data_IF_263483255764
#
_entry.id   IF_263483255764
#
_cell.length_a   1.000
_cell.length_b   1.000
_cell.length_c   1.000
_cell.angle_alpha   90.00
_cell.angle_beta   90.00
_cell.angle_gamma   90.00
#
_symmetry.space_group_name_H-M   'P 1'
#
loop_
_entity.id
_entity.type
_entity.pdbx_description
1 polymer ?
#
# COMPACT_ATOMS: atom_id res chain seq x y z
N UNK A 1 59.74 -22.89 6.27
CA UNK A 1 60.50 -21.70 6.50
C UNK A 1 60.35 -20.80 7.95
N UNK A 2 61.42 -20.41 8.03
CA UNK A 2 61.23 -19.76 9.50
C UNK A 2 61.66 -18.23 9.31
N UNK A 3 61.10 -17.94 10.68
CA UNK A 3 62.11 -16.58 11.55
C UNK A 3 62.39 -15.23 10.96
N UNK A 4 61.73 -15.08 12.05
CA UNK A 4 61.79 -13.33 12.82
C UNK A 4 62.60 -12.22 12.65
N UNK A 5 63.00 -11.03 12.33
CA UNK A 5 63.91 -10.46 13.48
C UNK A 5 63.49 -8.45 13.28
N UNK A 6 62.74 -7.79 13.90
CA UNK A 6 63.29 -7.12 15.25
C UNK A 6 63.64 -5.39 14.59
N UNK A 7 63.16 -4.21 14.91
CA UNK A 7 63.79 -3.39 15.52
C UNK A 7 63.93 -2.14 14.72
N UNK A 8 63.63 -0.77 15.40
CA UNK A 8 63.69 0.60 15.61
C UNK A 8 65.04 1.45 15.95
N UNK A 9 65.56 2.94 15.97
CA UNK A 9 65.14 3.81 15.34
C UNK A 9 66.29 4.89 15.37
N UNK A 10 66.28 5.63 14.19
CA UNK A 10 67.34 7.17 15.07
C UNK A 10 66.63 8.43 14.64
N UNK A 11 67.05 9.44 15.95
CA UNK A 11 66.92 10.74 15.65
C UNK A 11 67.87 10.99 15.05
N UNK A 12 67.81 12.79 14.93
CA UNK A 12 69.33 13.82 14.66
C UNK A 12 68.42 15.22 15.06
N UNK A 13 68.96 15.31 16.31
CA UNK A 13 69.65 16.66 17.55
C UNK A 13 70.43 17.70 16.35
N UNK A 14 70.66 19.11 16.91
CA UNK A 14 70.27 20.29 17.98
C UNK A 14 70.99 21.14 17.20
N UNK A 15 70.03 22.78 17.96
CA UNK A 15 71.58 24.00 18.49
C UNK A 15 70.17 24.95 18.21
N UNK A 16 70.10 25.92 18.83
CA UNK A 16 70.06 26.61 20.54
C UNK A 16 71.48 27.81 20.11
N UNK A 17 70.90 29.02 20.50
CA UNK A 17 71.40 30.01 21.45
C UNK A 17 70.18 31.19 21.18
N UNK A 18 70.48 31.84 22.30
CA UNK A 18 69.66 32.88 23.34
C UNK A 18 70.48 34.23 23.23
N UNK A 19 69.67 35.20 23.99
CA UNK A 19 69.74 36.37 24.06
C UNK A 19 69.84 37.55 23.97
N UNK A 20 69.84 38.61 24.31
CA UNK A 20 69.61 39.94 25.34
C UNK A 20 69.88 41.43 25.39
N UNK A 21 68.72 41.88 26.07
CA UNK A 21 69.10 43.43 26.61
C UNK A 21 68.77 44.82 25.68
N UNK A 22 68.14 45.51 25.78
CA UNK A 22 66.91 47.07 26.44
C UNK A 22 68.40 47.99 26.76
N UNK A 23 67.49 49.11 26.93
CA UNK A 23 67.93 50.39 27.19
C UNK A 23 67.95 52.00 26.01
N UNK A 24 67.44 52.57 25.39
CA UNK A 24 66.63 53.58 26.54
C UNK A 24 66.88 54.59 25.96
N UNK A 25 65.68 55.71 26.51
CA UNK A 25 65.85 57.09 26.43
C UNK A 25 64.69 58.12 25.32
N UNK A 26 64.10 58.94 25.98
CA UNK A 26 63.10 60.10 25.49
C UNK A 26 63.44 61.24 24.80
N UNK A 27 62.16 61.79 24.45
CA UNK A 27 61.77 63.15 24.34
C UNK A 27 60.42 63.00 23.38
N UNK A 28 59.47 64.11 23.76
CA UNK A 28 58.72 64.83 23.48
C UNK A 28 58.28 65.06 22.27
N UNK A 29 56.91 65.16 21.79
CA UNK A 29 55.96 64.99 20.47
C UNK A 29 54.90 65.38 20.89
N UNK A 30 54.19 66.66 21.05
CA UNK A 30 52.72 66.88 21.12
C UNK A 30 52.57 66.69 20.00
N UNK A 31 50.98 65.62 19.43
CA UNK A 31 50.24 66.10 18.56
C UNK A 31 48.98 65.23 19.00
N UNK A 32 47.76 66.15 19.54
CA UNK A 32 46.38 65.38 20.27
C UNK A 32 45.53 65.19 18.44
N UNK A 33 45.81 63.98 18.41
CA UNK A 33 44.66 63.02 17.41
C UNK A 33 43.99 62.09 18.51
N UNK A 34 42.74 62.49 18.90
CA UNK A 34 41.94 61.61 19.57
C UNK A 34 41.02 60.70 18.25
N UNK A 35 41.91 59.05 18.78
CA UNK A 35 41.30 58.02 17.77
C UNK A 35 39.82 58.08 18.44
N UNK A 36 38.92 58.16 17.37
CA UNK A 36 37.49 57.30 17.88
C UNK A 36 37.28 56.41 18.24
N UNK A 37 37.08 56.04 19.85
CA UNK A 37 36.38 55.01 20.70
C UNK A 37 35.22 55.28 20.12
N UNK A 38 34.35 54.18 19.29
CA UNK A 38 32.79 54.37 19.60
C UNK A 38 32.51 53.69 20.34
N UNK A 39 32.31 54.41 21.62
CA UNK A 39 31.66 54.38 22.56
C UNK A 39 29.74 54.41 21.94
N UNK A 40 28.90 53.09 22.03
CA UNK A 40 27.97 53.22 21.72
C UNK A 40 27.31 52.87 23.38
N UNK A 41 26.62 53.70 23.49
CA UNK A 41 25.78 53.88 25.18
C UNK A 41 24.68 53.18 24.52
N UNK A 42 23.44 52.69 25.25
CA UNK A 42 22.35 51.36 24.62
C UNK A 42 21.32 52.62 24.51
N UNK A 43 21.14 53.41 23.35
CA UNK A 43 19.98 53.57 23.00
C UNK A 43 18.55 53.41 23.81
N UNK A 44 17.73 53.56 24.81
CA UNK A 44 16.84 53.28 24.86
C UNK A 44 16.02 54.07 23.54
N UNK A 45 16.03 53.42 22.52
CA UNK A 45 14.68 53.58 21.24
C UNK A 45 14.02 51.92 21.73
N UNK A 46 12.84 52.55 22.63
CA UNK A 46 11.75 51.68 22.19
C UNK A 46 10.55 51.68 20.80
N UNK A 47 10.92 51.24 19.59
CA UNK A 47 9.79 51.31 18.85
C UNK A 47 8.36 50.06 19.15
N UNK A 48 7.37 50.72 19.79
CA UNK A 48 6.07 50.46 19.87
C UNK A 48 5.75 49.14 19.17
N UNK A 49 6.44 48.04 19.63
CA UNK A 49 6.06 46.48 19.19
C UNK A 49 5.38 45.95 20.72
N UNK A 50 5.13 46.55 21.87
CA UNK A 50 4.31 46.00 22.74
C UNK A 50 3.09 45.34 22.17
N UNK A 51 2.31 46.42 21.42
CA UNK A 51 1.23 45.96 20.83
C UNK A 51 1.10 44.41 19.85
N UNK A 52 2.06 44.42 18.91
CA UNK A 52 2.07 43.45 18.12
C UNK A 52 2.69 42.35 19.14
N UNK A 53 3.35 42.30 20.39
CA UNK A 53 3.49 41.34 22.01
C UNK A 53 2.48 40.72 22.27
N UNK A 54 1.71 42.01 22.50
CA UNK A 54 -0.16 41.53 23.22
C UNK A 54 -0.85 40.54 22.46
N UNK A 55 -0.43 40.79 20.69
CA UNK A 55 -1.37 39.39 20.18
C UNK A 55 -1.16 38.31 20.48
N UNK A 56 0.13 37.66 21.47
CA UNK A 56 0.83 36.28 21.79
C UNK A 56 -0.26 36.27 23.04
N UNK A 57 -1.30 37.32 23.84
CA UNK A 57 -1.31 36.48 24.80
C UNK A 57 -2.89 36.78 25.00
N UNK A 58 -3.83 36.18 23.72
CA UNK A 58 -5.26 36.45 24.19
C UNK A 58 -5.78 35.26 23.56
N UNK A 59 -5.19 33.91 23.39
CA UNK A 59 -5.65 33.01 22.79
C UNK A 59 -4.51 31.76 23.35
N UNK A 60 -4.18 31.90 24.61
CA UNK A 60 -3.13 30.43 24.70
C UNK A 60 -3.59 30.18 26.42
N UNK A 61 -5.52 29.73 27.08
CA UNK A 61 -5.78 29.37 27.84
C UNK A 61 -5.19 28.21 28.23
N UNK A 62 -3.87 27.48 28.37
CA UNK A 62 -3.55 26.10 29.13
C UNK A 62 -1.77 26.11 28.80
N UNK A 63 -0.96 26.69 28.09
CA UNK A 63 0.56 26.48 28.23
C UNK A 63 0.65 27.57 28.94
N UNK A 64 1.76 27.04 29.64
CA UNK A 64 2.41 28.36 30.76
C UNK A 64 3.70 29.12 30.09
N UNK A 65 3.67 30.36 29.88
CA UNK A 65 4.30 31.32 29.10
C UNK A 65 5.86 30.79 29.09
N UNK A 66 6.65 30.59 30.52
CA UNK A 66 7.89 29.91 30.64
C UNK A 66 7.88 28.84 29.90
N UNK A 67 7.15 28.08 29.49
CA UNK A 67 7.14 26.44 28.88
C UNK A 67 7.69 26.78 27.31
N UNK A 68 6.43 28.19 27.35
CA UNK A 68 6.41 28.67 25.52
C UNK A 68 7.69 28.86 25.26
N UNK A 69 8.54 29.70 26.14
CA UNK A 69 9.34 30.64 25.57
C UNK A 69 10.73 29.85 25.46
N UNK A 70 10.71 28.99 26.41
CA UNK A 70 11.83 27.62 26.46
C UNK A 70 12.37 26.84 25.44
N UNK A 71 11.06 26.27 25.08
CA UNK A 71 10.48 25.81 23.95
C UNK A 71 11.10 26.84 22.39
N UNK A 72 10.22 27.85 22.21
CA UNK A 72 10.93 28.68 21.37
C UNK A 72 12.13 29.31 21.09
N UNK A 73 13.03 29.37 22.26
CA UNK A 73 14.19 29.41 22.36
C UNK A 73 15.24 28.49 21.87
N UNK A 74 14.61 27.42 22.22
CA UNK A 74 15.91 25.86 22.23
C UNK A 74 15.38 25.82 20.60
N UNK A 75 14.51 25.46 19.96
CA UNK A 75 14.18 25.30 18.68
C UNK A 75 14.84 26.77 17.83
N UNK A 76 15.05 27.92 18.43
CA UNK A 76 15.76 28.99 17.28
C UNK A 76 17.25 28.54 17.37
N UNK A 77 17.47 28.30 18.34
CA UNK A 77 18.89 28.08 18.30
C UNK A 77 19.49 26.81 17.84
N UNK A 78 19.01 25.94 17.94
CA UNK A 78 19.02 24.43 17.49
C UNK A 78 19.27 24.23 15.98
N UNK A 79 17.95 25.13 15.23
CA UNK A 79 17.50 24.74 14.27
C UNK A 79 17.99 26.43 13.55
N UNK A 80 18.52 27.31 13.99
CA UNK A 80 18.64 28.52 13.36
C UNK A 80 17.80 28.77 12.41
N UNK A 81 16.52 28.83 13.11
CA UNK A 81 14.93 29.33 12.67
C UNK A 81 14.97 31.00 13.34
N UNK A 82 14.39 31.62 12.63
CA UNK A 82 14.27 33.12 13.59
C UNK A 82 12.93 33.37 14.47
N UNK A 83 12.84 33.89 15.56
CA UNK A 83 11.57 33.54 16.65
C UNK A 83 10.64 34.05 15.82
N UNK A 84 10.31 35.26 14.79
CA UNK A 84 9.41 35.63 14.23
C UNK A 84 8.56 34.73 13.24
N UNK A 85 9.50 33.82 12.82
CA UNK A 85 8.87 32.32 11.86
C UNK A 85 8.61 31.01 12.54
N UNK A 86 8.83 31.19 14.17
CA UNK A 86 8.36 30.52 14.85
C UNK A 86 6.85 30.11 15.54
N UNK A 87 6.08 29.27 15.38
CA UNK A 87 4.78 29.14 15.67
C UNK A 87 4.21 27.75 16.82
N UNK A 88 3.76 28.32 17.94
CA UNK A 88 3.19 26.61 18.59
C UNK A 88 2.12 26.69 18.11
N UNK A 89 1.92 25.02 17.24
CA UNK A 89 0.90 24.92 16.69
C UNK A 89 -0.13 24.10 17.23
N UNK A 90 0.50 23.13 18.56
CA UNK A 90 -0.17 22.57 19.76
C UNK A 90 0.61 22.61 20.58
N UNK A 91 -0.13 22.00 21.95
CA UNK A 91 0.37 21.30 22.98
C UNK A 91 -0.31 21.02 23.87
N UNK A 92 -0.53 19.60 24.58
CA UNK A 92 -0.95 19.27 25.55
C UNK A 92 0.09 18.99 26.95
N UNK A 93 -0.70 18.94 28.50
CA UNK A 93 -0.25 18.18 28.98
C UNK A 93 0.18 17.00 29.47
N UNK A 94 1.33 16.32 30.06
CA UNK A 94 1.49 14.79 29.82
C UNK A 94 2.23 14.39 31.07
N UNK A 95 2.31 13.73 31.50
CA UNK A 95 2.70 12.93 32.53
C UNK A 95 3.99 12.01 31.91
N UNK A 96 5.37 12.65 32.13
CA UNK A 96 6.33 11.56 31.44
C UNK A 96 6.62 10.46 32.95
N UNK A 97 7.17 9.51 32.04
CA UNK A 97 7.35 8.21 33.20
C UNK A 97 8.68 7.98 33.53
N UNK A 98 10.03 9.09 33.33
CA UNK A 98 10.86 9.43 33.94
C UNK A 98 11.79 10.57 33.77
N UNK A 99 12.78 11.20 34.26
CA UNK A 99 13.26 12.20 34.88
C UNK A 99 14.27 13.10 33.27
N UNK A 100 13.82 11.77 32.39
CA UNK A 100 14.31 12.60 30.46
C UNK A 100 12.99 12.43 29.85
N UNK A 101 12.01 12.95 30.93
CA UNK A 101 10.56 13.32 29.86
C UNK A 101 10.37 12.09 29.13
N UNK A 102 10.63 10.95 29.19
CA UNK A 102 10.49 9.28 27.85
C UNK A 102 11.30 9.71 26.92
N UNK A 103 12.91 10.52 26.97
CA UNK A 103 13.21 10.19 25.53
C UNK A 103 14.92 10.39 25.99
N UNK A 104 15.17 9.09 27.17
CA UNK A 104 16.24 8.68 27.38
C UNK A 104 17.27 8.77 25.96
N UNK A 105 18.64 9.00 26.09
CA UNK A 105 19.64 8.70 25.46
C UNK A 105 20.08 7.34 25.63
N UNK A 106 20.83 6.81 24.52
CA UNK A 106 22.04 6.14 24.77
C UNK A 106 22.77 6.45 26.12
N UNK A 107 23.06 5.03 26.82
CA UNK A 107 23.72 5.15 28.00
C UNK A 107 23.74 6.18 29.07
N UNK A 108 22.28 6.95 28.99
CA UNK A 108 21.97 7.72 29.96
C UNK A 108 20.82 6.95 31.00
N UNK A 109 21.43 7.22 32.38
CA UNK A 109 20.68 6.71 33.43
C UNK A 109 19.45 8.09 33.38
N UNK A 110 17.97 7.84 33.84
CA UNK A 110 17.22 8.70 33.63
C UNK A 110 16.51 8.29 34.95
N UNK A 111 16.13 9.37 36.09
CA UNK A 111 15.05 8.76 37.30
C UNK A 111 14.21 7.91 36.86
N UNK A 112 13.56 7.17 37.58
CA UNK A 112 12.00 6.60 37.69
C UNK A 112 10.94 7.19 37.80
N UNK A 113 11.14 8.65 38.58
CA UNK A 113 10.54 9.24 39.04
C UNK A 113 9.23 9.91 37.97
N UNK A 114 7.70 9.70 38.05
CA UNK A 114 6.76 10.32 36.97
C UNK A 114 7.29 12.27 37.40
N UNK A 115 6.82 12.39 36.00
CA UNK A 115 7.15 14.12 35.68
C UNK A 115 6.03 14.57 34.92
N UNK A 116 5.43 15.41 35.21
CA UNK A 116 4.63 16.64 35.27
C UNK A 116 4.82 17.66 34.20
N UNK A 117 4.46 17.56 33.17
CA UNK A 117 5.21 18.28 31.98
C UNK A 117 4.16 18.62 30.79
N UNK A 118 4.78 19.17 29.57
CA UNK A 118 3.98 19.31 28.60
C UNK A 118 4.67 18.58 27.52
N UNK A 119 3.93 17.94 25.96
CA UNK A 119 4.30 18.27 24.50
C UNK A 119 4.32 19.25 23.93
N UNK A 120 5.12 19.91 23.82
CA UNK A 120 4.75 21.11 22.65
C UNK A 120 5.36 20.92 21.61
N UNK A 121 4.07 21.14 20.31
CA UNK A 121 4.78 21.51 19.18
C UNK A 121 4.88 22.59 18.20
N UNK A 122 5.92 22.79 17.96
CA UNK A 122 6.53 24.50 17.41
C UNK A 122 6.69 24.01 16.17
N UNK A 123 6.05 25.17 14.72
CA UNK A 123 6.19 24.87 13.09
C UNK A 123 7.00 25.97 13.02
N UNK A 124 7.99 26.07 11.77
CA UNK A 124 8.02 27.28 11.16
C UNK A 124 7.68 27.74 9.80
N UNK A 125 6.09 26.76 9.47
CA UNK A 125 5.49 26.64 8.37
C UNK A 125 5.71 25.50 7.05
N UNK A 126 7.43 25.05 7.54
CA UNK A 126 7.80 23.92 6.79
C UNK A 126 8.03 23.03 7.06
N UNK A 127 8.34 22.95 8.40
CA UNK A 127 9.22 21.82 9.75
C UNK A 127 8.55 21.97 10.90
N UNK A 128 7.85 20.46 11.88
CA UNK A 128 7.18 20.81 13.41
C UNK A 128 8.58 20.17 14.02
N UNK A 129 8.54 20.49 15.09
CA UNK A 129 9.56 20.16 16.38
C UNK A 129 8.83 19.83 17.29
N UNK A 130 8.90 18.55 17.84
CA UNK A 130 7.77 18.37 19.26
C UNK A 130 8.55 17.98 19.76
N UNK A 131 8.82 18.85 21.44
CA UNK A 131 9.22 19.09 22.67
C UNK A 131 8.42 18.30 23.89
N UNK A 132 9.51 17.71 24.73
CA UNK A 132 8.73 17.62 26.13
C UNK A 132 9.24 17.96 26.72
N UNK A 133 8.79 19.09 27.91
CA UNK A 133 9.00 19.51 28.71
C UNK A 133 8.39 19.17 29.95
N UNK A 134 9.39 19.29 31.23
CA UNK A 134 8.33 19.68 32.76
C UNK A 134 7.32 21.10 32.69
N UNK A 135 6.98 20.54 33.84
CA UNK A 135 5.48 21.31 34.19
C UNK A 135 6.10 23.17 33.97
N UNK A 136 7.45 23.69 34.20
CA UNK A 136 8.01 24.97 34.03
C UNK A 136 9.20 25.30 32.69
N UNK A 137 9.30 24.56 32.03
CA UNK A 137 9.89 24.68 30.94
C UNK A 137 11.26 24.69 31.15
N UNK A 138 12.12 24.34 32.70
CA UNK A 138 13.44 24.28 32.70
C UNK A 138 13.87 22.61 32.27
N UNK A 139 13.53 21.73 32.06
CA UNK A 139 13.66 20.48 31.69
C UNK A 139 12.96 20.45 29.92
N UNK A 140 13.27 20.48 29.03
CA UNK A 140 12.95 20.16 28.02
C UNK A 140 14.04 19.12 26.86
N UNK A 141 13.11 18.44 26.18
CA UNK A 141 14.12 17.42 24.83
C UNK A 141 13.01 17.42 23.49
N UNK A 142 13.95 17.84 22.73
CA UNK A 142 13.43 17.09 21.15
C UNK A 142 13.08 15.71 21.02
N UNK A 143 11.58 15.69 21.17
CA UNK A 143 11.48 14.12 21.00
C UNK A 143 11.65 13.80 19.29
N UNK A 144 11.41 14.78 18.54
CA UNK A 144 12.01 14.56 16.89
C UNK A 144 12.41 15.58 16.65
N UNK A 145 13.72 15.36 15.54
CA UNK A 145 14.07 16.42 14.68
C UNK A 145 13.48 16.51 13.45
N UNK A 146 13.28 18.29 12.53
CA UNK A 146 12.51 18.58 12.18
C UNK A 146 11.54 17.74 11.25
N UNK A 147 10.67 17.43 11.65
CA UNK A 147 9.87 16.45 10.67
C UNK A 147 8.92 17.72 9.70
N UNK A 148 8.93 17.50 8.57
CA UNK A 148 7.78 18.62 7.68
C UNK A 148 6.73 18.40 8.07
N UNK A 149 5.71 19.26 8.17
CA UNK A 149 4.49 19.59 9.06
C UNK A 149 4.01 18.32 7.94
N UNK A 150 3.47 17.51 9.64
CA UNK A 150 2.35 16.27 9.74
C UNK A 150 0.77 17.14 8.94
N UNK A 151 1.37 16.94 7.09
CA UNK A 151 -0.04 17.39 5.85
C UNK A 151 -0.17 15.58 5.79
N UNK A 152 -0.60 14.97 5.56
CA UNK A 152 -0.44 13.62 4.07
C UNK A 152 -0.12 14.31 3.29
N UNK A 153 0.90 13.85 2.97
CA UNK A 153 1.63 14.92 1.10
C UNK A 153 0.66 14.20 0.01
N UNK A 154 -0.63 14.80 -0.06
CA UNK A 154 -1.28 14.75 -1.75
C UNK A 154 -0.15 14.45 -2.65
N UNK A 155 1.08 14.26 -2.64
CA UNK A 155 2.25 14.14 -3.56
C UNK A 155 3.06 13.36 -2.98
N UNK A 156 3.35 12.55 -3.55
CA UNK A 156 4.30 11.50 -3.75
C UNK A 156 5.72 11.56 -3.91
N UNK A 157 7.06 11.64 -2.96
CA UNK A 157 8.20 12.38 -3.23
C UNK A 157 8.50 11.24 -4.67
N UNK A 158 9.34 12.18 -5.30
CA UNK A 158 9.87 11.87 -6.87
C UNK A 158 10.97 11.07 -6.90
N UNK A 159 11.54 10.96 -5.61
CA UNK A 159 12.68 10.01 -5.42
C UNK A 159 12.11 8.46 -5.05
N UNK A 160 10.79 8.72 -4.35
CA UNK A 160 10.05 6.95 -3.85
C UNK A 160 9.59 6.97 -5.26
N UNK A 161 8.79 7.87 -6.08
CA UNK A 161 8.04 7.89 -7.38
C UNK A 161 8.95 6.38 -8.50
N UNK A 162 9.91 7.82 -8.37
CA UNK A 162 11.09 6.75 -9.31
C UNK A 162 11.72 5.02 -9.21
N UNK A 163 11.89 5.46 -7.41
CA UNK A 163 11.96 3.95 -7.18
C UNK A 163 11.01 2.78 -7.56
N UNK A 164 9.73 3.45 -6.67
CA UNK A 164 8.75 2.63 -7.11
C UNK A 164 8.35 2.26 -8.53
N UNK A 165 8.45 3.14 -9.66
CA UNK A 165 8.36 2.56 -10.76
C UNK A 165 9.07 1.64 -11.10
N UNK A 166 10.64 1.84 -11.00
CA UNK A 166 11.95 1.27 -11.60
C UNK A 166 11.25 -0.09 -11.09
N UNK A 167 11.12 -0.15 -9.62
CA UNK A 167 11.21 -2.22 -8.82
C UNK A 167 9.95 -2.59 -9.82
N UNK A 168 8.86 -1.64 -9.76
CA UNK A 168 7.48 -1.80 -11.20
C UNK A 168 7.78 -2.56 -12.16
N UNK A 169 8.22 -1.53 -13.08
CA UNK A 169 8.81 -1.94 -14.84
C UNK A 169 9.64 -3.22 -14.68
N UNK A 170 11.06 -3.44 -13.60
CA UNK A 170 11.69 -4.76 -13.54
C UNK A 170 11.29 -6.25 -13.61
N UNK A 171 9.93 -5.76 -12.25
CA UNK A 171 9.51 -7.33 -11.79
C UNK A 171 8.73 -7.46 -12.96
N UNK A 172 7.92 -6.67 -13.79
CA UNK A 172 7.05 -7.12 -14.96
C UNK A 172 7.18 -7.36 -16.42
N UNK A 173 8.52 -6.80 -16.55
CA UNK A 173 9.18 -6.40 -17.61
C UNK A 173 8.67 -5.31 -18.43
N UNK A 174 7.78 -4.62 -17.91
CA UNK A 174 7.17 -3.29 -19.17
C UNK A 174 8.33 -2.21 -18.98
N UNK A 175 8.12 -1.29 -19.60
CA UNK A 175 8.75 0.19 -19.46
C UNK A 175 7.92 1.11 -18.44
N UNK A 176 8.70 1.80 -18.15
CA UNK A 176 8.20 2.68 -17.25
C UNK A 176 6.68 3.84 -17.19
N UNK A 177 6.70 4.14 -18.48
CA UNK A 177 5.56 4.67 -19.51
C UNK A 177 4.34 3.69 -19.60
N UNK A 178 4.54 2.15 -19.05
CA UNK A 178 3.36 1.32 -19.23
C UNK A 178 3.17 0.70 -17.36
N UNK A 179 3.98 1.70 -16.97
CA UNK A 179 4.15 1.65 -15.52
C UNK A 179 3.14 3.16 -14.28
N UNK A 180 1.99 3.11 -14.05
CA UNK A 180 1.76 4.14 -13.01
C UNK A 180 1.14 3.74 -12.08
N UNK A 181 1.58 4.90 -11.27
CA UNK A 181 0.76 5.01 -9.62
C UNK A 181 -0.52 4.94 -9.57
N UNK A 182 -1.46 4.88 -8.74
CA UNK A 182 -2.74 4.73 -8.84
C UNK A 182 -2.93 5.45 -7.57
N UNK A 183 -2.37 5.00 -6.40
CA UNK A 183 -2.79 5.71 -5.69
C UNK A 183 -1.62 5.10 -4.32
N UNK A 184 -1.16 6.23 -3.74
CA UNK A 184 -0.31 6.22 -2.29
C UNK A 184 -0.66 6.50 -0.63
N UNK A 185 -0.61 5.99 0.46
CA UNK A 185 -0.93 6.49 1.43
C UNK A 185 0.08 6.28 2.52
N UNK A 186 0.75 7.07 3.40
CA UNK A 186 2.01 7.38 4.09
C UNK A 186 1.58 5.97 5.54
N UNK A 187 2.14 5.47 5.89
CA UNK A 187 2.39 4.32 7.15
C UNK A 187 3.99 4.58 8.02
N UNK A 188 3.46 3.58 8.97
CA UNK A 188 4.48 3.39 10.04
C UNK A 188 5.02 2.48 9.74
N UNK A 189 6.46 1.83 10.26
CA UNK A 189 6.01 0.01 9.53
C UNK A 189 7.66 -0.06 10.38
N UNK A 190 8.19 -1.19 10.78
CA UNK A 190 9.65 -1.65 11.51
C UNK A 190 10.44 -1.23 9.87
N UNK A 191 12.02 -1.62 10.49
CA UNK A 191 13.17 -1.85 9.37
C UNK A 191 13.24 -2.73 8.34
N UNK A 192 11.68 -3.01 7.73
CA UNK A 192 11.55 -3.89 6.85
C UNK A 192 10.82 -3.57 5.99
N UNK A 193 9.81 -2.75 6.75
CA UNK A 193 8.84 -1.81 5.79
C UNK A 193 7.45 -2.83 6.30
N UNK A 194 7.88 -3.33 7.41
CA UNK A 194 6.56 -4.51 7.92
C UNK A 194 6.25 -5.69 6.42
N UNK A 195 7.36 -6.11 5.75
CA UNK A 195 7.51 -6.95 4.96
C UNK A 195 9.18 -7.93 5.11
N UNK A 196 8.97 -8.51 6.45
CA UNK A 196 10.09 -9.38 6.77
C UNK A 196 9.90 -10.25 5.51
N UNK A 197 11.23 -10.58 5.00
CA UNK A 197 11.23 -11.82 4.06
C UNK A 197 11.53 -13.60 5.05
N UNK A 198 11.51 -14.88 4.74
CA UNK A 198 11.57 -15.99 5.45
C UNK A 198 12.84 -16.17 6.16
N UNK A 199 12.95 -15.52 7.52
CA UNK A 199 14.45 -15.75 8.48
C UNK A 199 15.20 -14.53 8.37
N UNK A 200 14.74 -13.57 7.68
CA UNK A 200 14.91 -12.15 7.77
C UNK A 200 14.53 -11.72 9.43
N UNK A 201 15.51 -11.22 9.88
CA UNK A 201 15.35 -10.28 11.41
C UNK A 201 15.02 -8.84 11.01
N UNK A 202 14.01 -8.12 11.18
CA UNK A 202 13.82 -6.71 11.43
C UNK A 202 13.70 -6.02 12.76
N UNK A 203 14.56 -4.88 12.23
CA UNK A 203 15.02 -3.92 12.96
C UNK A 203 13.72 -3.17 13.57
N UNK A 204 13.16 -3.50 15.11
CA UNK A 204 12.44 -2.78 15.92
C UNK A 204 12.23 -0.98 15.64
N UNK A 205 11.91 -0.48 14.57
CA UNK A 205 11.35 1.09 14.63
C UNK A 205 10.58 1.04 13.95
N UNK A 206 9.78 2.65 14.44
CA UNK A 206 8.79 3.18 13.93
C UNK A 206 9.23 4.18 12.80
N UNK A 207 9.61 3.67 11.65
CA UNK A 207 9.90 4.59 10.55
C UNK A 207 8.69 4.45 9.58
N UNK A 208 8.74 6.34 8.91
CA UNK A 208 7.65 6.35 8.08
C UNK A 208 8.44 6.10 7.15
N UNK A 209 7.00 5.28 6.31
CA UNK A 209 6.91 4.74 5.42
C UNK A 209 5.40 5.03 3.75
N UNK A 210 5.83 4.88 3.05
CA UNK A 210 4.70 4.68 1.76
C UNK A 210 4.07 3.59 1.35
N UNK A 211 3.10 3.47 1.29
CA UNK A 211 2.64 2.59 0.92
C UNK A 211 2.03 2.38 -0.38
N UNK A 212 2.28 2.09 -1.87
CA UNK A 212 2.45 3.05 -3.30
C UNK A 212 1.20 1.54 -3.76
N UNK A 213 0.54 1.93 -3.93
CA UNK A 213 -0.70 1.03 -5.21
C UNK A 213 0.19 1.75 -6.74
N UNK A 214 0.62 1.16 -7.75
CA UNK A 214 0.94 0.46 -9.00
C UNK A 214 -0.21 0.05 -9.61
N UNK A 215 -0.46 0.45 -11.51
CA UNK A 215 -1.15 -0.31 -12.09
C UNK A 215 0.02 -0.39 -13.21
N UNK A 216 0.25 -2.11 -13.36
CA UNK A 216 1.03 -2.27 -14.93
C UNK A 216 0.38 -3.28 -15.50
N UNK A 217 0.47 -2.69 -16.46
CA UNK A 217 -0.97 -3.36 -17.28
C UNK A 217 -1.98 -3.79 -16.96
N UNK A 218 -2.59 -4.93 -17.24
CA UNK A 218 -3.84 -5.64 -15.78
C UNK A 218 -3.17 -5.74 -14.44
N UNK A 219 -2.43 -5.35 -13.83
CA UNK A 219 -1.33 -6.06 -12.73
C UNK A 219 -1.90 -5.04 -11.70
N UNK A 220 -2.25 -5.39 -10.36
CA UNK A 220 -1.85 -4.39 -9.15
C UNK A 220 -0.81 -4.70 -8.38
N UNK A 221 0.03 -3.97 -8.42
CA UNK A 221 0.96 -3.78 -7.60
C UNK A 221 1.07 -2.99 -6.33
N UNK A 222 1.21 -3.89 -4.91
CA UNK A 222 1.63 -2.71 -3.97
C UNK A 222 3.04 -2.58 -3.52
N UNK A 223 3.72 -1.52 -3.33
CA UNK A 223 4.87 -1.49 -2.82
C UNK A 223 4.41 -0.79 -1.45
N UNK A 224 5.89 -1.13 -0.55
CA UNK A 224 6.11 -0.17 0.34
C UNK A 224 7.44 0.53 0.01
N UNK A 225 7.49 1.56 0.48
CA UNK A 225 8.95 2.28 0.48
C UNK A 225 9.08 3.39 1.47
N UNK A 226 10.60 3.19 1.94
CA UNK A 226 10.95 4.11 3.28
C UNK A 226 11.16 5.57 2.62
N UNK A 227 11.21 7.10 3.42
CA UNK A 227 10.84 8.25 3.27
C UNK A 227 11.48 8.54 1.91
N UNK A 228 12.59 8.11 1.62
CA UNK A 228 13.76 8.58 0.48
C UNK A 228 13.40 7.78 -0.83
N UNK A 229 13.37 6.69 -0.77
CA UNK A 229 12.70 5.88 -1.75
C UNK A 229 14.47 4.60 -1.35
N UNK A 230 15.00 4.83 -0.66
CA UNK A 230 16.35 4.02 -1.00
C UNK A 230 16.01 2.52 -0.92
N UNK A 231 14.43 2.55 -0.11
CA UNK A 231 14.61 0.56 0.01
C UNK A 231 12.83 0.46 -0.36
N UNK A 232 12.64 -0.23 -1.44
CA UNK A 232 11.10 -0.78 -1.45
C UNK A 232 11.19 -2.00 -1.56
N UNK A 233 10.09 -2.37 -1.38
CA UNK A 233 9.78 -3.80 -0.67
C UNK A 233 7.97 -4.37 -2.03
N UNK A 234 8.09 -5.39 -2.36
CA UNK A 234 7.09 -5.49 -3.13
C UNK A 234 6.28 -6.18 -1.84
N UNK A 235 5.08 -5.35 -1.18
CA UNK A 235 4.12 -6.23 -0.95
C UNK A 235 3.42 -7.32 -1.09
N UNK A 236 3.96 -8.21 -1.18
CA UNK A 236 3.12 -9.39 -2.18
C UNK A 236 1.86 -10.19 -1.55
N UNK A 237 1.55 -9.77 -0.43
CA UNK A 237 -0.14 -9.70 -0.11
C UNK A 237 -0.62 -9.24 -0.54
N UNK A 238 -0.85 -8.23 -0.37
CA UNK A 238 -1.56 -7.13 -0.87
C UNK A 238 -1.33 -6.45 -2.20
N UNK A 239 -0.55 -7.27 -2.93
CA UNK A 239 -0.51 -7.27 -4.18
C UNK A 239 -0.98 -8.42 -4.80
N UNK A 240 -2.76 -8.34 -5.38
CA UNK A 240 -3.18 -9.35 -5.82
C UNK A 240 -2.42 -9.55 -7.47
N UNK A 241 -2.19 -10.98 -6.73
CA UNK A 241 -2.10 -11.70 -8.48
C UNK A 241 -1.05 -11.36 -9.50
N UNK A 242 0.12 -11.11 -8.59
CA UNK A 242 1.88 -10.81 -9.56
C UNK A 242 2.49 -12.43 -9.34
N UNK A 243 2.54 -13.09 -10.74
CA UNK A 243 2.93 -14.23 -10.56
C UNK A 243 4.61 -13.41 -11.11
N UNK A 244 5.55 -13.80 -10.65
CA UNK A 244 6.95 -13.32 -10.94
C UNK A 244 7.39 -13.79 -12.98
N UNK A 245 7.29 -13.17 -13.25
CA UNK A 245 8.08 -13.23 -14.64
C UNK A 245 8.26 -14.84 -14.94
N UNK A 246 9.41 -15.08 -14.46
CA UNK A 246 10.49 -15.90 -14.21
C UNK A 246 9.52 -17.27 -13.94
N UNK A 247 8.63 -17.31 -12.77
CA UNK A 247 8.21 -18.15 -12.83
C UNK A 247 6.79 -19.01 -13.84
N UNK A 248 6.46 -17.27 -14.25
CA UNK A 248 5.30 -17.61 -15.15
C UNK A 248 6.30 -18.02 -16.38
N UNK A 249 7.26 -17.99 -17.25
CA UNK A 249 7.91 -17.87 -18.22
C UNK A 249 8.22 -19.99 -17.74
N UNK A 250 8.93 -20.22 -16.63
CA UNK A 250 8.59 -21.70 -16.83
C UNK A 250 7.85 -22.65 -16.67
N UNK A 251 6.41 -22.19 -15.96
CA UNK A 251 5.23 -23.01 -16.15
C UNK A 251 4.36 -23.15 -17.51
N UNK A 252 5.03 -21.91 -18.29
CA UNK A 252 4.69 -21.81 -19.36
C UNK A 252 5.27 -22.96 -20.57
N UNK A 253 6.58 -22.92 -20.30
CA UNK A 253 7.59 -23.82 -20.61
C UNK A 253 7.12 -25.19 -20.19
N UNK A 254 6.70 -25.60 -19.48
CA UNK A 254 6.31 -26.82 -19.09
C UNK A 254 5.03 -27.34 -19.69
N UNK A 255 4.03 -26.73 -19.16
CA UNK A 255 2.78 -26.95 -19.50
C UNK A 255 2.72 -27.00 -21.83
N UNK A 256 3.78 -26.47 -22.22
CA UNK A 256 4.43 -26.77 -23.49
C UNK A 256 4.64 -28.13 -23.88
N UNK A 257 5.17 -28.89 -22.99
CA UNK A 257 5.59 -30.18 -23.19
C UNK A 257 4.11 -30.88 -22.37
N UNK A 258 4.18 -31.38 -21.21
CA UNK A 258 2.71 -31.58 -20.74
C UNK A 258 1.30 -31.44 -21.67
N UNK A 259 1.27 -30.46 -23.03
CA UNK A 259 0.27 -30.62 -23.34
C UNK A 259 0.43 -30.73 -25.14
N UNK A 260 1.86 -30.36 -25.27
CA UNK A 260 2.43 -31.22 -27.06
C UNK A 260 1.84 -29.44 -27.45
N UNK A 261 1.63 -28.70 -27.03
CA UNK A 261 1.11 -27.60 -27.94
C UNK A 261 2.12 -26.35 -27.56
N UNK A 262 2.61 -25.43 -28.93
CA UNK A 262 3.12 -24.20 -28.52
C UNK A 262 2.50 -23.15 -27.44
N UNK A 263 3.42 -21.96 -26.79
CA UNK A 263 3.21 -20.92 -25.64
C UNK A 263 2.01 -19.89 -26.76
N UNK A 264 2.24 -19.91 -27.72
CA UNK A 264 1.17 -19.02 -28.20
C UNK A 264 -0.32 -19.40 -28.39
N UNK A 265 -0.79 -20.85 -28.39
CA UNK A 265 -1.77 -21.15 -27.42
C UNK A 265 -2.03 -21.25 -26.27
N UNK A 266 -1.16 -21.48 -25.38
CA UNK A 266 -1.28 -21.30 -23.75
C UNK A 266 -1.15 -19.93 -22.99
N UNK A 267 -2.79 -20.53 -22.13
CA UNK A 267 -2.42 -19.36 -21.30
C UNK A 267 -2.65 -19.35 -19.67
N UNK A 268 -1.83 -18.32 -19.03
CA UNK A 268 -2.09 -18.33 -17.76
C UNK A 268 -3.44 -17.63 -17.57
N UNK A 269 -4.42 -18.88 -17.01
CA UNK A 269 -5.81 -18.51 -16.62
C UNK A 269 -6.22 -18.64 -15.27
N UNK A 270 -5.14 -18.20 -14.53
CA UNK A 270 -5.37 -18.00 -13.07
C UNK A 270 -3.97 -18.16 -12.45
N UNK A 271 -4.19 -17.10 -11.28
CA UNK A 271 -3.03 -17.10 -10.04
C UNK A 271 -3.36 -16.48 -9.14
N UNK A 272 -3.67 -17.24 -8.07
CA UNK A 272 -4.06 -17.07 -6.80
C UNK A 272 -2.94 -17.73 -5.67
N UNK A 273 -2.96 -16.68 -4.57
CA UNK A 273 -1.71 -17.03 -3.28
C UNK A 273 -2.16 -18.00 -2.75
N UNK A 274 -1.54 -18.92 -2.11
CA UNK A 274 -1.64 -19.88 -1.60
C UNK A 274 -0.51 -20.13 -0.08
N UNK A 275 -0.61 -21.14 0.95
CA UNK A 275 0.15 -21.03 1.79
C UNK A 275 -0.17 -22.84 1.51
N UNK A 276 1.23 -22.96 1.73
CA UNK A 276 0.85 -25.41 1.07
C UNK A 276 1.74 -25.48 2.80
N UNK A 277 1.01 -26.57 3.07
CA UNK A 277 1.39 -27.19 4.17
C UNK A 277 3.17 -27.81 4.33
N UNK A 278 3.41 -28.14 3.20
CA UNK A 278 4.93 -28.63 3.33
C UNK A 278 5.74 -28.22 2.42
N UNK A 279 6.92 -28.98 1.86
CA UNK A 279 7.85 -27.78 1.01
C UNK A 279 7.56 -29.23 0.38
N UNK A 280 6.75 -29.71 -0.04
CA UNK A 280 6.20 -30.28 -1.04
C UNK A 280 5.38 -29.61 -2.09
N UNK A 281 4.79 -28.89 -1.27
CA UNK A 281 3.50 -27.85 -1.52
C UNK A 281 2.32 -28.62 -1.50
N UNK A 282 2.48 -29.81 -0.46
CA UNK A 282 1.36 -30.92 -0.33
C UNK A 282 1.10 -31.34 -1.64
N UNK A 283 1.96 -32.09 -2.79
CA UNK A 283 2.50 -32.95 -3.80
C UNK A 283 3.12 -33.67 -2.85
N UNK A 284 2.38 -35.08 -2.19
CA UNK A 284 2.90 -36.40 -1.91
C UNK A 284 3.43 -37.38 -3.02
N UNK A 285 4.86 -37.35 -3.42
CA UNK A 285 4.83 -38.78 -4.11
C UNK A 285 5.24 -39.77 -3.69
N UNK A 286 5.13 -41.35 -3.98
CA UNK A 286 5.54 -42.38 -3.12
C UNK A 286 7.28 -42.33 -3.19
N UNK A 287 7.45 -42.50 -1.86
CA UNK A 287 8.86 -42.49 -1.36
C UNK A 287 9.92 -41.04 -0.93
N UNK A 288 8.53 -40.24 -1.22
CA UNK A 288 9.46 -39.01 -1.06
C UNK A 288 9.04 -38.46 0.36
N UNK A 289 9.46 -38.10 1.17
CA UNK A 289 9.66 -37.61 2.64
C UNK A 289 9.64 -35.77 2.33
N UNK A 290 8.51 -35.11 2.97
CA UNK A 290 8.55 -33.94 2.76
C UNK A 290 8.37 -33.33 4.23
N UNK A 291 9.31 -31.98 4.32
CA UNK A 291 9.60 -31.40 5.67
C UNK A 291 8.11 -30.90 6.00
N UNK A 292 8.25 -30.74 7.50
CA UNK A 292 6.51 -30.12 7.56
C UNK A 292 7.18 -28.51 7.92
N UNK A 293 6.67 -27.76 7.10
CA UNK A 293 6.73 -26.26 6.66
C UNK A 293 6.24 -25.56 6.07
N UNK A 294 5.01 -24.58 6.84
CA UNK A 294 4.71 -23.79 5.54
C UNK A 294 4.70 -22.99 4.61
N UNK A 295 4.95 -23.17 3.45
CA UNK A 295 5.54 -22.64 1.82
C UNK A 295 4.30 -21.53 1.39
N UNK A 296 4.61 -20.44 1.63
CA UNK A 296 3.89 -19.52 0.55
C UNK A 296 3.98 -19.86 -0.72
N UNK A 297 3.11 -19.33 -1.41
CA UNK A 297 3.28 -19.30 -2.54
C UNK A 297 1.87 -18.84 -3.46
N UNK A 298 2.01 -19.80 -5.05
CA UNK A 298 0.99 -19.23 -5.71
C UNK A 298 0.15 -21.14 -6.37
N UNK A 299 -1.15 -20.90 -6.88
CA UNK A 299 -1.93 -22.26 -7.22
C UNK A 299 -2.27 -21.34 -8.80
N UNK A 300 -1.43 -21.71 -9.50
CA UNK A 300 -1.51 -21.27 -11.13
C UNK A 300 -2.14 -22.03 -11.87
N UNK A 301 -3.05 -21.23 -13.04
CA UNK A 301 -3.85 -22.48 -13.81
C UNK A 301 -3.33 -22.14 -15.00
N UNK A 302 -2.78 -22.95 -16.04
CA UNK A 302 -2.79 -22.52 -17.57
C UNK A 302 -3.97 -23.40 -17.89
N UNK A 303 -4.05 -23.13 -19.06
CA UNK A 303 -5.05 -23.63 -20.26
C UNK A 303 -5.17 -23.22 -21.87
N UNK A 304 -5.29 -23.86 -22.58
CA UNK A 304 -5.42 -23.76 -24.03
C UNK A 304 -7.15 -23.59 -24.47
N UNK A 305 -8.01 -23.70 -23.11
CA UNK A 305 -9.05 -23.51 -23.50
C UNK A 305 -10.32 -24.83 -23.70
N UNK A 306 -9.73 -26.07 -23.87
CA UNK A 306 -10.02 -27.41 -23.81
C UNK A 306 -9.52 -27.55 -22.62
N UNK A 307 -8.17 -28.02 -22.05
CA UNK A 307 -7.99 -28.80 -21.02
C UNK A 307 -6.79 -27.29 -20.24
N UNK A 308 -6.96 -27.93 -19.19
CA UNK A 308 -5.75 -27.11 -18.30
C UNK A 308 -4.84 -28.11 -17.48
N UNK A 309 -4.09 -27.52 -16.93
CA UNK A 309 -2.97 -27.61 -16.34
C UNK A 309 -2.91 -26.63 -15.10
N UNK A 310 -2.57 -27.66 -13.53
CA UNK A 310 -2.90 -26.51 -12.27
C UNK A 310 -1.20 -27.13 -11.62
N UNK A 311 -0.30 -25.89 -11.35
CA UNK A 311 0.49 -25.40 -10.56
C UNK A 311 0.38 -25.43 -9.30
N UNK A 312 1.32 -26.25 -8.81
CA UNK A 312 1.73 -25.56 -7.23
C UNK A 312 2.86 -24.62 -7.28
N UNK A 313 3.16 -23.56 -6.94
CA UNK A 313 4.18 -22.70 -7.19
C UNK A 313 4.48 -22.38 -5.09
N UNK A 314 5.60 -22.92 -5.02
CA UNK A 314 6.59 -22.43 -3.75
C UNK A 314 7.70 -21.74 -3.86
N UNK A 315 7.66 -20.61 -2.97
CA UNK A 315 8.92 -19.43 -2.94
C UNK A 315 10.00 -20.02 -2.23
N UNK A 316 10.98 -19.71 -3.20
CA UNK A 316 11.46 -18.71 -4.16
C UNK A 316 11.03 -19.38 -5.55
N UNK A 317 11.06 -20.68 -5.74
CA UNK A 317 11.40 -21.20 -7.49
C UNK A 317 10.59 -22.30 -7.24
N UNK A 318 9.85 -23.13 -6.43
CA UNK A 318 9.82 -24.47 -6.33
C UNK A 318 8.60 -24.36 -7.41
N UNK A 319 8.25 -25.04 -8.92
CA UNK A 319 7.15 -25.18 -9.11
C UNK A 319 6.73 -27.05 -9.41
N UNK A 320 5.42 -27.17 -9.11
CA UNK A 320 5.11 -28.50 -9.11
C UNK A 320 3.72 -28.80 -10.29
N UNK A 321 3.61 -29.23 -10.77
CA UNK A 321 2.25 -29.67 -11.60
C UNK A 321 1.11 -30.52 -10.52
N UNK A 322 0.18 -30.17 -10.32
CA UNK A 322 -1.04 -31.07 -9.78
C UNK A 322 -1.96 -31.88 -10.79
N UNK A 323 -1.61 -33.09 -10.86
CA UNK A 323 -2.01 -33.70 -12.21
C UNK A 323 -3.19 -34.01 -11.37
N UNK A 324 -3.78 -33.93 -10.13
CA UNK A 324 -4.92 -34.10 -9.77
C UNK A 324 -5.79 -33.38 -9.80
N UNK A 325 -5.72 -31.88 -9.49
CA UNK A 325 -6.18 -30.61 -9.26
C UNK A 325 -6.51 -30.67 -11.00
N UNK A 326 -5.82 -31.04 -12.14
CA UNK A 326 -5.56 -30.37 -13.47
C UNK A 326 -6.56 -31.47 -13.81
N UNK A 327 -7.33 -32.46 -13.14
CA UNK A 327 -8.62 -33.51 -14.00
C UNK A 327 -9.52 -32.53 -13.45
N UNK A 328 -10.45 -32.51 -14.95
CA UNK A 328 -11.84 -32.10 -14.52
C UNK A 328 -13.03 -33.26 -14.79
N UNK A 329 -13.09 -33.57 -13.47
CA UNK A 329 -14.24 -34.42 -13.33
C UNK A 329 -15.80 -34.00 -13.62
N UNK A 330 -15.89 -34.20 -15.04
CA UNK A 330 -16.99 -33.60 -14.86
C UNK A 330 -17.89 -35.24 -15.05
N UNK A 331 -19.15 -34.25 -13.71
CA UNK A 331 -20.32 -35.61 -13.37
C UNK A 331 -21.25 -35.54 -14.68
N UNK A 332 -21.70 -36.31 -15.17
CA UNK A 332 -23.03 -36.07 -16.64
C UNK A 332 -23.87 -35.42 -15.81
N UNK A 333 -24.49 -35.01 -14.61
CA UNK A 333 -25.51 -34.21 -14.13
C UNK A 333 -25.21 -32.92 -13.59
N UNK A 334 -25.16 -32.00 -13.87
CA UNK A 334 -25.64 -30.69 -13.35
C UNK A 334 -26.43 -30.94 -12.44
N UNK A 335 -26.65 -31.36 -11.05
CA UNK A 335 -27.68 -30.93 -9.64
C UNK A 335 -27.63 -30.24 -9.58
N UNK A 336 -29.16 -29.11 -9.52
CA UNK A 336 -28.79 -27.93 -8.88
C UNK A 336 -29.03 -28.41 -7.58
N UNK A 337 -28.71 -27.17 -6.59
CA UNK A 337 -28.63 -27.10 -5.32
C UNK A 337 -29.52 -25.44 -4.77
N UNK A 338 -30.42 -25.84 -3.65
CA UNK A 338 -31.47 -24.36 -3.44
C UNK A 338 -30.09 -23.19 -2.72
N UNK A 339 -30.53 -21.65 -3.43
CA UNK A 339 -29.57 -20.88 -3.08
C UNK A 339 -30.27 -20.34 -1.88
N UNK A 340 -29.41 -20.51 -0.52
CA UNK A 340 -29.58 -19.90 0.87
C UNK A 340 -30.37 -18.19 0.61
N UNK A 341 -31.75 -18.47 1.64
CA UNK A 341 -32.03 -17.29 1.63
C UNK A 341 -31.19 -15.90 1.96
N UNK A 342 -30.71 -16.74 2.85
CA UNK A 342 -29.67 -15.06 3.42
C UNK A 342 -28.83 -14.88 1.77
N UNK A 343 -28.43 -15.47 1.03
CA UNK A 343 -27.57 -15.64 -0.57
C UNK A 343 -28.41 -14.93 -1.36
N UNK A 344 -29.93 -14.77 -1.47
CA UNK A 344 -30.51 -14.45 -2.29
C UNK A 344 -29.99 -12.71 -2.50
N UNK A 345 -30.03 -12.28 -3.77
CA UNK A 345 -30.07 -11.06 -3.90
C UNK A 345 -31.39 -9.91 -3.79
N UNK A 346 -31.91 -8.46 -3.61
CA UNK A 346 -32.59 -8.72 -3.67
C UNK A 346 -33.81 -8.57 -4.32
N UNK A 347 -35.22 -8.46 -4.28
CA UNK A 347 -36.51 -8.43 -5.11
C UNK A 347 -36.27 -7.38 -5.87
N UNK A 348 -36.51 -7.56 -7.52
CA UNK A 348 -36.62 -6.58 -8.01
C UNK A 348 -37.91 -5.62 -7.73
N UNK A 349 -37.49 -4.48 -8.05
CA UNK A 349 -38.09 -3.06 -8.16
C UNK A 349 -39.27 -3.76 -9.20
N UNK A 350 -40.80 -2.65 -9.40
CA UNK A 350 -41.55 -2.83 -9.97
C UNK A 350 -41.69 -2.69 -11.47
N UNK A 351 -40.43 -2.02 -11.67
CA UNK A 351 -39.93 -1.35 -12.82
C UNK A 351 -39.08 -2.15 -13.45
N UNK A 352 -38.51 -3.09 -12.85
CA UNK A 352 -37.15 -4.10 -13.40
C UNK A 352 -38.10 -5.29 -13.58
N UNK A 353 -37.82 -5.77 -15.07
CA UNK A 353 -38.20 -6.92 -15.49
C UNK A 353 -37.25 -8.29 -15.10
N UNK A 354 -35.80 -7.72 -15.42
CA UNK A 354 -34.76 -8.54 -14.93
C UNK A 354 -33.73 -7.72 -14.89
N UNK A 355 -32.97 -8.50 -14.35
CA UNK A 355 -31.30 -8.47 -13.94
C UNK A 355 -30.62 -9.80 -13.73
N UNK A 356 -28.96 -9.53 -14.12
CA UNK A 356 -28.40 -10.45 -14.04
C UNK A 356 -27.23 -9.65 -13.08
N UNK A 357 -26.81 -10.22 -12.29
CA UNK A 357 -25.05 -9.37 -11.22
C UNK A 357 -24.74 -10.93 -11.71
N UNK A 358 -23.42 -10.16 -12.36
CA UNK A 358 -22.02 -11.32 -12.65
C UNK A 358 -20.87 -10.57 -11.70
N UNK A 359 -20.18 -11.93 -11.22
CA UNK A 359 -19.40 -11.75 -10.25
C UNK A 359 -18.22 -12.63 -10.35
N UNK A 360 -17.32 -12.55 -10.66
CA UNK A 360 -16.02 -13.16 -10.57
C UNK A 360 -14.93 -13.04 -11.41
N UNK A 361 -14.63 -14.24 -12.56
CA UNK A 361 -13.30 -13.63 -12.96
C UNK A 361 -11.95 -13.15 -12.46
N UNK A 362 -10.79 -13.44 -13.56
CA UNK A 362 -9.46 -12.88 -12.88
C UNK A 362 -9.74 -11.16 -12.15
N UNK A 363 -10.58 -10.65 -12.77
CA UNK A 363 -10.48 -9.21 -11.91
C UNK A 363 -11.68 -8.87 -11.13
N UNK A 364 -11.68 -10.22 -10.38
CA UNK A 364 -13.13 -10.13 -9.33
C UNK A 364 -14.20 -9.01 -9.28
N UNK A 365 -14.37 -8.61 -10.47
CA UNK A 365 -15.24 -7.81 -10.39
C UNK A 365 -17.04 -8.36 -10.94
N UNK A 366 -17.53 -7.24 -10.18
CA UNK A 366 -19.03 -7.37 -10.39
C UNK A 366 -19.47 -6.49 -10.80
N UNK A 367 -20.74 -6.51 -11.82
CA UNK A 367 -21.58 -6.10 -12.30
C UNK A 367 -23.07 -6.32 -12.39
N UNK A 368 -23.74 -5.04 -11.76
CA UNK A 368 -25.43 -5.20 -12.04
C UNK A 368 -26.00 -5.05 -13.19
N UNK A 369 -26.53 -5.52 -14.00
CA UNK A 369 -26.91 -5.34 -15.43
C UNK A 369 -28.41 -4.88 -15.38
N UNK A 370 -29.48 -4.19 -15.26
CA UNK A 370 -30.75 -4.29 -14.93
C UNK A 370 -31.41 -4.00 -16.48
N UNK A 371 -32.84 -4.58 -17.27
CA UNK A 371 -33.90 -3.93 -17.90
C UNK A 371 -34.92 -3.62 -17.54
N UNK A 372 -34.61 -2.40 -17.65
CA UNK A 372 -36.45 -2.05 -17.23
C UNK A 372 -37.55 -2.02 -17.80
N UNK A 373 -38.48 -2.14 -17.21
CA UNK A 373 -40.09 -2.20 -18.10
C UNK A 373 -40.10 -1.24 -19.37
N UNK A 374 -39.61 -0.16 -19.55
CA UNK A 374 -39.19 1.11 -20.47
C UNK A 374 -38.73 0.24 -21.79
N UNK A 375 -38.22 -0.37 -21.31
CA UNK A 375 -36.80 -0.95 -22.79
C UNK A 375 -35.75 -0.30 -21.88
N UNK A 376 -34.73 0.36 -21.07
CA UNK A 376 -33.90 0.92 -21.09
C UNK A 376 -33.14 -0.17 -20.24
N UNK A 377 -31.92 -0.24 -20.77
CA UNK A 377 -30.73 -1.63 -19.86
C UNK A 377 -29.97 -0.43 -19.45
N UNK A 378 -29.39 -0.98 -18.21
CA UNK A 378 -28.15 -0.23 -17.50
C UNK A 378 -27.52 -1.24 -16.87
N UNK A 379 -26.23 -0.95 -16.97
CA UNK A 379 -25.29 -2.09 -16.55
C UNK A 379 -24.51 -0.85 -15.61
N UNK A 380 -23.92 -1.63 -14.50
CA UNK A 380 -23.17 -0.35 -13.27
C UNK A 380 -22.39 -1.59 -12.61
N UNK A 381 -21.29 -0.96 -12.34
CA UNK A 381 -19.99 -1.73 -11.11
C UNK A 381 -20.50 -1.71 -10.11
N UNK A 382 -20.85 -2.84 -9.08
CA UNK A 382 -20.87 -2.76 -7.56
C UNK A 382 -19.78 -2.34 -6.81
N UNK A 383 -19.72 -1.46 -6.08
CA UNK A 383 -19.01 -0.64 -5.39
C UNK A 383 -17.40 0.07 -5.81
N UNK A 384 -18.06 0.82 -6.79
CA UNK A 384 -17.52 1.95 -7.41
C UNK A 384 -18.75 2.83 -7.59
N UNK A 385 -17.86 3.39 -5.96
CA UNK A 385 -18.96 4.96 -5.63
C UNK A 385 -18.80 6.26 -6.77
N UNK A 386 -17.95 6.03 -7.70
CA UNK A 386 -17.52 7.15 -8.89
C UNK A 386 -18.70 6.81 -9.77
N UNK A 387 -19.39 5.69 -9.99
CA UNK A 387 -20.14 4.95 -11.48
C UNK A 387 -19.43 4.98 -12.41
N UNK A 388 -18.43 5.33 -12.63
CA UNK A 388 -17.35 5.11 -13.88
C UNK A 388 -17.20 4.30 -14.80
N UNK A 389 -17.60 2.77 -14.76
CA UNK A 389 -18.36 2.30 -15.49
C UNK A 389 -19.52 1.80 -15.63
N UNK A 390 -20.29 2.98 -15.58
CA UNK A 390 -21.87 2.76 -15.93
C UNK A 390 -22.17 2.73 -17.75
N UNK A 391 -22.58 1.93 -17.90
CA UNK A 391 -23.46 1.99 -19.58
C UNK A 391 -24.87 2.11 -19.08
N UNK A 392 -25.65 2.61 -20.29
CA UNK A 392 -26.93 2.78 -20.18
C UNK A 392 -27.32 2.59 -22.18
N UNK A 393 -27.73 1.56 -22.36
CA UNK A 393 -29.00 1.32 -23.55
C UNK A 393 -30.04 1.53 -23.99
N UNK A 394 -30.29 1.20 -24.88
CA UNK A 394 -32.15 1.53 -24.89
C UNK A 394 -32.48 -0.07 -25.81
N UNK A 395 -33.23 -0.79 -25.14
CA UNK A 395 -34.03 -1.95 -26.40
C UNK A 395 -35.55 -1.34 -26.74
N UNK A 396 -35.24 -1.75 -27.82
CA UNK A 396 -36.91 -1.85 -28.61
C UNK A 396 -37.99 -2.09 -28.10
N UNK A 397 -39.05 -1.76 -27.93
CA UNK A 397 -40.62 -2.07 -26.94
C UNK A 397 -40.50 -3.18 -27.88
N UNK A 398 -40.68 -3.96 -29.54
CA UNK A 398 -40.38 -5.37 -29.81
C UNK A 398 -39.56 -6.77 -29.01
N UNK A 399 -38.22 -6.05 -29.18
CA UNK A 399 -37.58 -6.66 -28.30
C UNK A 399 -37.84 -7.30 -26.79
N UNK A 400 -38.20 -5.93 -26.55
CA UNK A 400 -38.35 -6.33 -24.72
C UNK A 400 -39.76 -7.34 -24.79
N UNK A 401 -40.76 -7.24 -25.53
CA UNK A 401 -42.47 -7.94 -25.26
C UNK A 401 -41.77 -9.41 -25.84
N UNK A 402 -40.66 -9.69 -26.64
CA UNK A 402 -40.49 -10.84 -27.28
C UNK A 402 -39.69 -11.32 -25.80
N UNK A 403 -38.84 -10.79 -25.76
CA UNK A 403 -37.83 -11.34 -24.07
C UNK A 403 -39.05 -11.90 -22.52
N UNK A 404 -39.98 -10.80 -22.58
CA UNK A 404 -40.73 -11.00 -21.58
C UNK A 404 -41.85 -12.15 -21.86
N UNK A 405 -42.11 -11.97 -22.89
CA UNK A 405 -43.01 -13.49 -23.42
C UNK A 405 -42.26 -14.90 -23.25
N UNK A 406 -41.21 -14.88 -23.74
CA UNK A 406 -39.93 -15.69 -24.13
C UNK A 406 -39.68 -16.53 -22.60
N UNK A 407 -39.45 -15.46 -21.12
CA UNK A 407 -39.32 -15.42 -20.02
C UNK A 407 -40.04 -16.01 -19.39
N UNK A 408 -41.69 -15.71 -19.66
CA UNK A 408 -42.67 -16.04 -19.37
C UNK A 408 -42.93 -17.95 -19.68
N UNK A 409 -42.60 -18.28 -20.86
CA UNK A 409 -42.70 -19.59 -21.44
C UNK A 409 -41.78 -19.99 -21.10
N UNK A 410 -40.45 -19.72 -20.87
CA UNK A 410 -39.45 -21.12 -20.31
C UNK A 410 -38.66 -20.33 -19.20
N UNK A 411 -39.01 -19.49 -18.69
CA UNK A 411 -38.06 -18.86 -17.19
C UNK A 411 -39.08 -19.12 -16.02
N UNK A 412 -40.50 -19.73 -16.32
CA UNK A 412 -41.73 -19.91 -14.56
C UNK A 412 -41.12 -20.84 -14.07
N UNK A 413 -40.40 -21.61 -14.27
CA UNK A 413 -40.20 -23.21 -13.83
C UNK A 413 -38.24 -23.12 -12.94
N UNK A 414 -37.33 -21.86 -14.07
CA UNK A 414 -36.13 -22.22 -13.64
C UNK A 414 -35.69 -21.41 -13.03
N UNK A 415 -36.53 -20.32 -12.30
CA UNK A 415 -36.00 -19.74 -11.41
C UNK A 415 -36.42 -19.58 -10.48
N UNK A 416 -36.14 -21.08 -9.33
CA UNK A 416 -36.59 -21.56 -8.34
C UNK A 416 -35.84 -21.20 -7.55
N UNK A 417 -35.22 -19.97 -7.25
CA UNK A 417 -33.74 -19.95 -5.90
C UNK A 417 -32.91 -21.01 -5.90
N UNK A 418 -32.62 -21.60 -7.23
CA UNK A 418 -32.21 -22.86 -7.75
C UNK A 418 -29.77 -22.40 -8.28
N UNK A 419 -29.84 -22.75 -7.67
CA UNK A 419 -27.68 -22.83 -8.21
C UNK A 419 -27.22 -23.49 -9.11
N UNK A 420 -26.57 -23.43 -9.70
CA UNK A 420 -25.93 -25.10 -10.92
C UNK A 420 -24.37 -24.39 -10.10
N UNK A 421 -23.44 -25.12 -9.23
CA UNK A 421 -22.00 -24.89 -9.04
C UNK A 421 -21.76 -25.21 -9.92
N UNK A 422 -20.45 -25.25 -9.76
CA UNK A 422 -19.20 -24.66 -10.88
C UNK A 422 -18.79 -26.39 -10.61
N UNK A 423 -18.15 -26.56 -11.37
CA UNK A 423 -17.54 -28.38 -11.38
C UNK A 423 -16.60 -28.24 -9.82
N UNK A 424 -16.81 -29.70 -8.84
CA UNK A 424 -15.57 -29.93 -7.80
C UNK A 424 -13.70 -29.12 -8.91
N UNK A 425 -13.36 -27.83 -8.27
CA UNK A 425 -12.14 -27.77 -8.69
C UNK A 425 -12.04 -26.29 -9.48
N UNK A 426 -12.91 -26.36 -10.25
CA UNK A 426 -13.40 -25.20 -11.08
C UNK A 426 -13.06 -23.60 -10.16
N UNK A 427 -11.67 -22.86 -10.61
CA UNK A 427 -11.46 -21.74 -10.21
C UNK A 427 -11.84 -20.51 -11.66
N UNK A 428 -11.86 -19.23 -11.06
CA UNK A 428 -11.91 -17.71 -11.63
C UNK A 428 -12.92 -18.00 -12.99
N UNK A 429 -14.12 -18.85 -12.91
CA UNK A 429 -15.40 -18.71 -13.43
C UNK A 429 -15.83 -17.70 -13.37
N UNK A 430 -16.79 -17.05 -14.16
CA UNK A 430 -17.69 -15.89 -13.65
C UNK A 430 -19.10 -16.14 -13.30
N UNK A 431 -19.54 -16.38 -12.07
CA UNK A 431 -20.87 -16.69 -11.47
C UNK A 431 -21.40 -15.49 -12.04
N UNK A 432 -22.97 -15.68 -12.96
CA UNK A 432 -24.19 -15.31 -13.19
C UNK A 432 -25.05 -15.69 -12.32
N UNK A 433 -26.00 -14.67 -11.45
CA UNK A 433 -27.51 -14.87 -10.58
C UNK A 433 -28.16 -13.75 -12.06
N UNK A 434 -28.96 -14.82 -12.26
CA UNK A 434 -30.08 -13.84 -13.17
C UNK A 434 -31.03 -13.57 -12.45
N UNK A 435 -32.52 -12.55 -12.36
CA UNK A 435 -33.26 -12.44 -11.32
C UNK A 435 -34.79 -12.06 -12.64
N UNK A 436 -35.70 -12.90 -12.20
CA UNK A 436 -36.94 -12.47 -12.84
C UNK A 436 -38.44 -12.04 -11.64
N UNK A 437 -39.31 -12.34 -12.09
CA UNK A 437 -40.61 -12.03 -11.16
C UNK A 437 -40.59 -13.13 -10.51
N UNK A 438 -40.47 -14.60 -11.18
CA UNK A 438 -40.37 -15.63 -10.90
C UNK A 438 -39.25 -16.27 -9.39
N UNK A 439 -38.81 -15.91 -9.31
CA UNK A 439 -37.22 -15.92 -8.57
C UNK A 439 -36.00 -15.56 -9.07
N UNK A 440 -34.63 -16.17 -8.45
CA UNK A 440 -33.56 -16.20 -9.21
C UNK A 440 -33.07 -17.50 -8.92
N UNK A 441 -32.23 -17.43 -10.05
CA UNK A 441 -30.98 -18.67 -10.36
C UNK A 441 -29.77 -18.07 -10.81
N UNK A 442 -28.63 -18.86 -10.03
CA UNK A 442 -27.54 -18.86 -10.11
C UNK A 442 -26.81 -20.00 -10.96
N UNK A 443 -25.93 -19.43 -12.24
CA UNK A 443 -25.05 -20.63 -12.64
C UNK A 443 -23.75 -19.44 -12.91
N UNK A 444 -22.41 -20.24 -14.01
CA UNK A 444 -21.20 -20.13 -13.78
C UNK A 444 -21.37 -20.03 -15.95
N UNK A 445 -19.75 -19.67 -16.26
CA UNK A 445 -19.95 -19.68 -17.66
C UNK A 445 -19.23 -21.18 -18.28
N UNK A 446 -18.60 -21.89 -17.41
CA UNK A 446 -18.02 -23.23 -17.40
C UNK A 446 -19.62 -23.94 -17.39
N UNK A 447 -20.24 -24.00 -16.61
CA UNK A 447 -21.48 -24.60 -16.60
C UNK A 447 -22.34 -24.42 -17.45
N UNK A 448 -22.85 -23.12 -18.45
CA UNK A 448 -23.38 -22.55 -18.89
C UNK A 448 -24.31 -23.89 -20.35
N UNK A 449 -23.44 -24.37 -20.94
CA UNK A 449 -24.12 -25.21 -21.96
C UNK A 449 -24.61 -26.32 -21.38
N UNK A 450 -24.98 -27.06 -20.35
CA UNK A 450 -25.05 -27.78 -19.28
C UNK A 450 -26.57 -27.37 -18.31
N UNK A 451 -27.04 -26.34 -18.60
CA UNK A 451 -27.77 -25.87 -17.77
C UNK A 451 -29.10 -26.87 -18.37
N UNK A 452 -30.24 -26.72 -17.71
CA UNK A 452 -31.80 -27.07 -18.45
C UNK A 452 -32.01 -26.17 -19.77
N UNK A 453 -32.83 -26.58 -20.80
CA UNK A 453 -32.67 -26.28 -22.08
C UNK A 453 -33.52 -24.87 -22.02
N UNK A 454 -34.40 -24.80 -21.51
CA UNK A 454 -35.00 -23.58 -21.07
C UNK A 454 -34.74 -22.68 -21.09
N UNK A 455 -33.42 -22.83 -19.72
CA UNK A 455 -33.03 -22.10 -19.10
C UNK A 455 -31.25 -21.19 -19.93
N UNK A 456 -30.87 -22.34 -21.05
CA UNK A 456 -30.27 -21.77 -21.86
C UNK A 456 -30.85 -21.05 -22.88
N UNK A 457 -31.96 -21.28 -23.36
CA UNK A 457 -32.89 -20.21 -24.14
C UNK A 457 -32.48 -19.36 -23.53
N UNK A 458 -33.41 -18.60 -22.52
CA UNK A 458 -33.70 -17.76 -21.67
C UNK A 458 -32.00 -16.86 -21.68
N UNK A 459 -31.04 -17.59 -21.29
CA UNK A 459 -29.68 -17.00 -21.32
C UNK A 459 -29.17 -16.51 -22.85
N UNK A 460 -29.59 -17.52 -23.77
CA UNK A 460 -28.99 -17.38 -24.97
C UNK A 460 -29.53 -15.55 -25.50
N UNK A 461 -31.28 -15.49 -25.49
CA UNK A 461 -32.24 -14.51 -25.45
C UNK A 461 -31.92 -13.57 -24.95
N UNK A 462 -31.34 -13.15 -23.59
CA UNK A 462 -30.65 -12.12 -23.08
C UNK A 462 -29.40 -11.88 -23.22
N UNK A 463 -28.28 -13.09 -23.54
CA UNK A 463 -27.06 -12.11 -24.28
C UNK A 463 -27.52 -11.45 -25.51
N UNK A 464 -28.32 -11.96 -26.53
CA UNK A 464 -28.43 -11.45 -27.69
C UNK A 464 -28.72 -9.91 -27.27
N UNK A 465 -29.84 -9.87 -26.61
CA UNK A 465 -30.90 -8.55 -26.17
C UNK A 465 -28.98 -7.51 -25.68
N UNK A 466 -28.16 -7.78 -24.56
CA UNK A 466 -27.22 -7.22 -24.67
C UNK A 466 -26.15 -6.76 -25.78
N UNK A 467 -25.81 -7.58 -26.59
CA UNK A 467 -25.02 -7.32 -27.43
C UNK A 467 -25.63 -6.43 -28.41
N UNK A 468 -27.16 -6.35 -28.93
CA UNK A 468 -27.90 -5.47 -29.90
C UNK A 468 -27.95 -4.12 -29.30
N UNK A 469 -28.07 -3.96 -27.99
CA UNK A 469 -28.19 -2.83 -27.33
C UNK A 469 -26.89 -2.21 -27.53
N UNK A 470 -25.25 -2.94 -27.78
CA UNK A 470 -24.36 -1.68 -27.81
C UNK A 470 -23.87 -1.96 -28.78
N UNK A 471 -24.63 -2.43 -30.01
CA UNK A 471 -24.76 -2.08 -31.44
C UNK A 471 -25.59 -0.51 -31.91
#
# INVERSE_FOLDING_TARGET
MKTTSKNYPTTKQVKIFTALILTGILSVGNDLAFIKNASAAPRNILPDTANEILEITNKNNGLPLPVARAVLRDVSRTQGVLPSKLKIVAYNQQTWRDGCLGLPKPDEFCTQALVPGWRVIVSNGSQNWIYHTNSNGRSLRLANSATPVNNPSKKLPTSVKNAVLAAASQLTGLPTSGVRIVNFKQITTDGCLGLPRPGEACIQIAQQAWEVNVQAGKQRLVYRANRDGSQVRLNQTASKSILPKSIADAILADAEEELGLPASRLRIVGVERREWPDRCLGISEPLILCAPSVVFGWRVTVSDGQQRLVYRVGEPDTIKLDKQASKITVNNSLKPLPIPTSNLPPLLDSSVVFRQISSGGFAGRTYETVLLADGLLMRTRIGDANDSERSVHHVSLQKLRQFQQLLAAKGAKEFQNLSYPAPSGAVDYISYTLTSSNGTVQYNDISQNRLPQNLQVVVAAWNQLLREAQE
#
